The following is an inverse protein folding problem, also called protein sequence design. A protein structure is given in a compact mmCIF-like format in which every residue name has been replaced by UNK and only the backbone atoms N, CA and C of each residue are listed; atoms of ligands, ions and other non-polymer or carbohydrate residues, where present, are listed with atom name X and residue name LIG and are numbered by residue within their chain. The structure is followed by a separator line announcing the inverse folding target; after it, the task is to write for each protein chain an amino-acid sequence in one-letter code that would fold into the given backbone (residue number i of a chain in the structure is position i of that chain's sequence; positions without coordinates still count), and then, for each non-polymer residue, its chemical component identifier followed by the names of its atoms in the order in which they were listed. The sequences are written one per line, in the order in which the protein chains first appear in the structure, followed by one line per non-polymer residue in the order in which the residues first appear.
data_IF_621210608508
#
_entry.id   IF_621210608508
#
_cell.length_a   1.000
_cell.length_b   1.000
_cell.length_c   1.000
_cell.angle_alpha   90.00
_cell.angle_beta   90.00
_cell.angle_gamma   90.00
#
_symmetry.space_group_name_H-M   'P 1'
#
loop_
_entity.id
_entity.type
_entity.pdbx_description
1 polymer ?
#
# COMPACT_ATOMS: atom_id res chain seq x y z
N UNK A 1 -14.63 -16.31 -15.95
CA UNK A 1 -13.70 -15.15 -15.76
C UNK A 1 -13.15 -14.43 -13.94
N UNK A 2 -12.30 -14.95 -13.53
CA UNK A 2 -12.16 -14.63 -11.66
C UNK A 2 -11.92 -12.99 -12.12
N UNK A 3 -12.84 -12.52 -11.08
CA UNK A 3 -12.58 -10.81 -10.59
C UNK A 3 -11.72 -11.00 -9.68
N UNK A 4 -10.43 -10.15 -10.09
CA UNK A 4 -9.55 -9.77 -10.15
C UNK A 4 -9.28 -8.62 -8.57
N UNK A 5 -10.05 -8.01 -8.51
CA UNK A 5 -10.53 -6.74 -7.54
C UNK A 5 -11.25 -6.88 -6.18
N UNK A 6 -10.53 -8.40 -6.13
CA UNK A 6 -11.27 -8.28 -4.37
C UNK A 6 -10.66 -7.35 -3.21
N UNK A 7 -11.25 -7.42 -2.34
CA UNK A 7 -10.42 -6.85 -1.04
C UNK A 7 -9.27 -7.48 -0.40
N UNK A 8 -8.27 -6.33 0.33
CA UNK A 8 -6.76 -7.36 0.46
C UNK A 8 -5.81 -7.55 -0.63
N UNK A 9 -6.67 -7.37 -1.85
CA UNK A 9 -5.58 -6.96 -3.06
C UNK A 9 -4.42 -6.18 -2.81
N UNK A 10 -3.30 -6.00 -3.51
CA UNK A 10 -2.10 -5.47 -3.48
C UNK A 10 -2.38 -4.87 -5.13
N UNK A 11 -1.99 -3.16 -4.80
CA UNK A 11 -2.24 -2.94 -5.90
C UNK A 11 -1.08 -1.17 -6.49
N UNK A 12 -1.04 -1.05 -7.41
CA UNK A 12 0.34 0.26 -7.39
C UNK A 12 -0.86 1.20 -8.44
N UNK A 13 -0.72 2.71 -7.99
CA UNK A 13 -1.43 3.94 -8.47
C UNK A 13 -0.70 3.97 -9.39
N UNK A 14 -1.41 4.56 -10.21
CA UNK A 14 -0.53 4.68 -11.85
C UNK A 14 -0.71 6.78 -11.76
N UNK A 15 -1.68 7.11 -11.30
CA UNK A 15 -1.98 8.43 -11.32
C UNK A 15 -2.40 9.67 -10.28
N UNK A 16 -2.06 10.53 -10.43
CA UNK A 16 -1.71 11.84 -9.23
C UNK A 16 -0.82 11.77 -8.29
N UNK A 17 -1.38 12.17 -6.95
CA UNK A 17 0.29 12.95 -6.61
C UNK A 17 0.89 11.36 -5.44
N UNK A 18 0.03 10.24 -5.50
CA UNK A 18 0.31 8.97 -4.95
C UNK A 18 0.86 8.03 -6.26
N UNK A 19 1.05 8.49 -7.31
CA UNK A 19 1.41 7.77 -8.44
C UNK A 19 2.66 6.86 -8.52
N UNK A 20 2.81 5.79 -8.14
CA UNK A 20 3.85 4.40 -8.28
C UNK A 20 3.78 4.27 -6.57
N UNK A 21 3.06 4.74 -5.60
CA UNK A 21 3.04 4.06 -4.18
C UNK A 21 1.86 2.91 -4.71
N UNK A 22 2.82 2.08 -3.53
CA UNK A 22 1.81 0.63 -2.92
C UNK A 22 1.11 0.68 -1.94
N UNK A 23 -0.50 -0.03 -2.18
CA UNK A 23 -1.34 0.53 -1.90
C UNK A 23 -1.74 -0.91 -1.45
N UNK A 24 -3.48 -1.05 -0.88
CA UNK A 24 -4.10 -2.61 -0.65
C UNK A 24 -5.47 -1.96 -0.92
N UNK A 25 -6.79 -2.66 -1.36
CA UNK A 25 -7.70 -2.49 -1.85
C UNK A 25 -8.18 -2.72 -0.65
N UNK A 26 -9.03 -1.69 0.16
CA UNK A 26 -10.12 -2.47 1.48
C UNK A 26 -11.71 -2.17 1.47
N UNK A 27 -11.85 -1.73 -0.09
CA UNK A 27 -13.38 -1.86 -0.05
C UNK A 27 -13.32 -1.48 -1.84
N UNK A 28 -14.29 -2.44 -2.49
CA UNK A 28 -14.59 -2.51 -3.60
C UNK A 28 -16.08 -1.68 -3.98
N UNK A 29 -16.21 -1.00 -4.85
CA UNK A 29 -17.93 -0.76 -5.25
C UNK A 29 -17.66 -0.97 -6.69
N UNK A 30 -18.22 -2.23 -7.17
CA UNK A 30 -18.37 -2.88 -8.58
C UNK A 30 -19.72 -2.01 -9.15
N UNK A 31 -20.49 -1.68 -8.37
CA UNK A 31 -21.93 -0.65 -8.99
C UNK A 31 -21.84 0.13 -8.73
N UNK A 32 -20.57 0.63 -8.61
CA UNK A 32 -20.73 2.43 -8.48
C UNK A 32 -21.50 2.82 -7.23
N UNK A 33 -21.80 4.08 -6.72
CA UNK A 33 -22.43 4.88 -5.75
C UNK A 33 -23.15 5.85 -6.01
N UNK A 34 -23.97 6.39 -5.20
CA UNK A 34 -24.85 7.70 -5.71
C UNK A 34 -24.09 8.53 -6.13
N UNK A 35 -23.04 8.94 -5.32
CA UNK A 35 -22.12 10.51 -6.06
C UNK A 35 -20.84 10.31 -6.98
N UNK A 36 -20.61 8.86 -7.67
CA UNK A 36 -20.44 8.52 -8.48
C UNK A 36 -20.60 7.16 -8.98
N UNK A 37 -21.15 7.27 -10.48
CA UNK A 37 -21.58 6.20 -10.90
C UNK A 37 -20.26 5.14 -11.42
N UNK A 38 -19.41 5.77 -11.51
CA UNK A 38 -18.22 5.07 -11.93
C UNK A 38 -17.57 3.93 -10.87
N UNK A 39 -17.14 2.53 -11.68
CA UNK A 39 -16.47 1.33 -10.60
C UNK A 39 -15.14 2.20 -10.02
N UNK A 40 -15.36 2.08 -8.42
CA UNK A 40 -14.43 2.60 -7.86
C UNK A 40 -13.78 1.46 -6.52
N UNK A 41 -12.87 1.85 -5.76
CA UNK A 41 -12.10 1.07 -4.80
C UNK A 41 -11.27 2.45 -3.84
N UNK A 42 -11.79 1.85 -2.44
CA UNK A 42 -11.31 2.41 -1.55
C UNK A 42 -9.89 2.26 -1.27
N UNK A 43 -8.76 2.77 -1.48
CA UNK A 43 -7.03 2.18 -0.97
C UNK A 43 -6.57 2.59 -0.24
N UNK A 44 -5.92 2.04 0.72
CA UNK A 44 -4.94 2.53 1.32
C UNK A 44 -3.86 1.85 1.11
N UNK A 45 -2.83 3.13 1.36
CA UNK A 45 -1.13 3.13 0.78
C UNK A 45 -0.54 3.84 1.23
N UNK A 46 0.98 3.02 1.57
CA UNK A 46 2.10 4.22 1.99
C UNK A 46 2.61 5.27 1.27
N UNK A 47 2.01 6.61 1.85
CA UNK A 47 2.96 7.81 0.99
C UNK A 47 4.24 7.88 1.29
N UNK A 48 4.49 8.19 2.59
CA UNK A 48 6.50 7.73 2.79
C UNK A 48 7.02 6.45 3.09
N UNK A 49 7.69 6.01 2.38
CA UNK A 49 8.21 4.63 2.53
C UNK A 49 9.63 4.61 3.30
N UNK A 50 9.33 3.66 4.47
CA UNK A 50 10.58 3.87 5.39
C UNK A 50 12.14 3.67 4.45
N UNK A 51 12.65 4.43 5.21
CA UNK A 51 14.29 4.18 4.52
C UNK A 51 14.85 2.91 5.32
N UNK A 52 16.00 2.56 4.13
CA UNK A 52 16.84 0.94 4.99
C UNK A 52 17.42 2.18 6.19
N UNK A 53 17.23 0.85 7.11
CA UNK A 53 17.93 1.48 8.64
C UNK A 53 19.24 0.67 8.55
N UNK A 54 20.46 1.03 9.38
CA UNK A 54 21.64 0.18 9.04
C UNK A 54 21.83 0.60 10.73
N UNK A 55 22.66 -0.87 11.37
CA UNK A 55 23.22 -0.72 12.39
C UNK A 55 23.84 -0.19 12.80
N UNK A 56 24.99 0.37 12.02
CA UNK A 56 25.95 1.80 12.46
C UNK A 56 24.88 3.47 12.74
N UNK A 57 23.39 3.42 12.43
CA UNK A 57 22.72 4.13 12.65
C UNK A 57 22.60 4.88 13.79
N UNK A 58 22.48 5.89 14.87
CA UNK A 58 22.46 6.12 16.35
C UNK A 58 21.04 6.22 16.37
N UNK A 59 19.99 5.64 17.79
CA UNK A 59 18.68 5.06 17.45
C UNK A 59 17.64 6.22 17.31
N UNK A 60 18.10 7.49 17.83
CA UNK A 60 17.53 8.26 17.09
C UNK A 60 17.83 8.90 15.17
N UNK A 61 18.60 8.23 14.64
CA UNK A 61 18.49 8.70 13.36
C UNK A 61 17.30 7.49 13.29
N UNK A 62 17.40 6.20 13.53
CA UNK A 62 16.92 5.11 13.21
C UNK A 62 15.38 5.55 13.60
N UNK A 63 14.64 6.34 14.74
CA UNK A 63 13.14 6.04 14.94
C UNK A 63 12.86 7.39 13.81
N UNK A 64 13.77 8.19 12.60
CA UNK A 64 13.42 9.34 11.55
C UNK A 64 13.07 8.23 10.78
N UNK A 65 14.08 7.61 10.39
CA UNK A 65 14.20 6.86 9.34
C UNK A 65 12.76 5.52 9.39
N UNK A 66 12.45 5.04 10.42
CA UNK A 66 11.13 4.10 10.44
C UNK A 66 10.01 4.84 10.35
N UNK A 67 9.61 6.15 10.58
CA UNK A 67 8.10 6.71 10.49
C UNK A 67 8.02 7.04 8.70
N UNK A 68 6.72 6.03 9.18
CA UNK A 68 5.42 5.73 7.89
C UNK A 68 4.35 6.25 7.90
N UNK A 69 4.59 6.69 6.56
CA UNK A 69 2.81 8.15 6.26
C UNK A 69 1.99 7.71 5.52
N UNK A 70 0.91 6.66 5.76
CA UNK A 70 0.03 6.12 5.41
C UNK A 70 -1.04 7.01 4.42
N UNK A 71 -2.09 6.76 3.64
CA UNK A 71 -2.68 7.85 3.06
C UNK A 71 -3.94 6.69 2.78
N UNK A 72 -5.31 7.13 2.60
CA UNK A 72 -6.21 6.70 2.24
C UNK A 72 -7.19 7.24 1.11
N UNK A 73 -7.41 6.72 -0.20
CA UNK A 73 -7.87 7.34 -1.27
C UNK A 73 -9.21 6.56 -1.93
N UNK A 74 -9.94 7.08 -2.25
CA UNK A 74 -11.03 6.84 -3.54
C UNK A 74 -10.47 6.56 -5.08
N UNK A 75 -10.19 5.60 -5.38
CA UNK A 75 -9.52 5.85 -6.98
C UNK A 75 -10.63 4.90 -7.73
N UNK A 76 -10.51 5.32 -9.01
CA UNK A 76 -10.70 4.71 -10.32
C UNK A 76 -10.17 3.56 -10.40
N UNK A 77 -11.08 2.24 -11.14
CA UNK A 77 -10.22 1.16 -11.22
C UNK A 77 -9.10 1.18 -12.81
N UNK A 78 -9.56 2.48 -13.48
CA UNK A 78 -8.25 2.81 -14.40
C UNK A 78 -7.30 3.11 -13.95
N UNK A 79 -7.42 3.69 -13.08
CA UNK A 79 -6.35 4.55 -12.33
C UNK A 79 -5.16 3.85 -11.64
N UNK A 80 -5.43 2.44 -11.47
CA UNK A 80 -4.13 1.17 -10.76
C UNK A 80 -4.30 0.10 -11.51
N UNK A 81 -3.05 -0.75 -11.13
CA UNK A 81 -2.56 -1.75 -11.78
C UNK A 81 -2.90 -2.67 -10.78
N UNK A 82 -3.78 -4.05 -10.80
CA UNK A 82 -3.42 -4.88 -9.98
C UNK A 82 -2.33 -5.66 -9.88
N UNK A 83 -1.21 -5.89 -9.08
CA UNK A 83 -0.61 -6.79 -8.99
C UNK A 83 -1.03 -8.26 -8.23
N UNK A 84 -1.17 -9.06 -8.97
CA UNK A 84 -1.43 -10.46 -8.79
C UNK A 84 -0.22 -10.93 -7.80
N UNK A 85 0.14 -10.16 -6.68
CA UNK A 85 0.72 -10.42 -5.59
C UNK A 85 -0.39 -10.94 -4.82
N UNK A 86 -0.67 -11.97 -3.89
CA UNK A 86 -0.89 -12.26 -2.49
C UNK A 86 0.00 -11.65 -1.49
N UNK A 87 -0.90 -10.56 -0.82
CA UNK A 87 -0.29 -10.31 0.16
C UNK A 87 -0.56 -10.91 1.06
N UNK A 88 0.06 -12.18 1.63
CA UNK A 88 0.18 -12.86 2.33
C UNK A 88 0.13 -12.56 4.15
N UNK A 89 -1.07 -11.74 4.63
CA UNK A 89 -0.81 -11.18 5.70
C UNK A 89 -0.47 -12.47 6.89
N UNK A 90 0.86 -12.75 6.92
CA UNK A 90 1.04 -12.73 8.08
C UNK A 90 2.94 -12.01 8.19
N UNK A 91 2.80 -11.54 9.65
CA UNK A 91 3.92 -11.06 10.24
C UNK A 91 5.39 -10.71 9.95
N UNK A 92 5.44 -10.17 8.60
CA UNK A 92 6.84 -10.42 7.74
C UNK A 92 6.75 -8.25 7.55
N UNK A 93 6.79 -8.45 8.92
CA UNK A 93 7.66 -6.68 9.29
C UNK A 93 8.28 -6.65 8.14
N UNK A 94 8.55 -5.84 7.07
CA UNK A 94 9.20 -5.78 6.31
C UNK A 94 10.59 -5.98 6.01
N UNK A 95 11.05 -7.04 5.25
CA UNK A 95 12.11 -7.56 5.13
C UNK A 95 13.32 -6.22 5.29
N UNK A 96 13.28 -5.32 5.23
CA UNK A 96 14.18 -4.40 6.04
C UNK A 96 14.15 -4.26 7.75
N UNK A 97 12.79 -4.57 8.03
CA UNK A 97 12.60 -4.68 9.88
C UNK A 97 13.48 -6.27 10.11
N UNK A 98 13.14 -7.31 9.39
CA UNK A 98 13.72 -8.72 10.00
C UNK A 98 15.51 -8.52 10.12
N UNK A 99 16.13 -7.91 9.03
CA UNK A 99 17.74 -8.25 8.98
C UNK A 99 18.08 -6.70 10.06
N UNK A 100 16.93 -5.29 10.77
CA UNK A 100 17.66 -5.12 11.75
C UNK A 100 17.16 -5.37 13.29
N UNK A 101 16.38 -6.79 13.41
CA UNK A 101 15.92 -6.95 14.44
C UNK A 101 16.61 -8.56 14.40
N UNK A 102 17.68 -9.25 14.10
CA UNK A 102 18.31 -10.36 14.72
C UNK A 102 19.69 -9.78 15.19
N UNK A 103 20.07 -10.38 16.37
CA UNK A 103 20.97 -9.96 17.41
C UNK A 103 22.00 -9.96 16.16
#
# INVERSE_FOLDING_TARGET
MVKFLKPNKAVILLQGRFAGHKATIVRNFDDGTRDRAYGHCLVAGIAKYPSKIIRKDSAKKQAKKSRVKAFIKLVNYISYHANALHSRRGSEGCRVCRRACVP
#
